data_IF_768491063259
#
_entry.id   IF_768491063259
#
_cell.length_a   1.000
_cell.length_b   1.000
_cell.length_c   1.000
_cell.angle_alpha   90.00
_cell.angle_beta   90.00
_cell.angle_gamma   90.00
#
_symmetry.space_group_name_H-M   'P 1'
#
loop_
_entity.id
_entity.type
_entity.pdbx_description
1 polymer ?
#
# COMPACT_ATOMS: atom_id res chain seq x y z
N UNK A 1 3.17 -14.22 -4.60
CA UNK A 1 3.09 -12.81 -4.30
C UNK A 1 2.38 -12.04 -5.62
N UNK A 2 3.65 -12.53 -7.20
CA UNK A 2 2.90 -11.70 -8.37
C UNK A 2 1.19 -12.07 -8.67
N UNK A 3 1.53 -13.50 -8.54
CA UNK A 3 -0.39 -13.80 -8.80
C UNK A 3 -1.27 -13.24 -7.85
N UNK A 4 -1.30 -12.86 -7.14
CA UNK A 4 -1.79 -12.29 -5.65
C UNK A 4 -1.86 -10.17 -6.07
N UNK A 5 -0.65 -9.84 -6.58
CA UNK A 5 -0.48 -8.37 -6.78
C UNK A 5 -1.47 -8.22 -8.60
N UNK A 6 -1.14 -9.08 -9.15
CA UNK A 6 -1.32 -9.27 -10.71
C UNK A 6 -3.13 -8.98 -10.56
N UNK A 7 -3.74 -10.17 -9.93
CA UNK A 7 -5.23 -10.51 -9.90
C UNK A 7 -5.93 -8.83 -9.67
N UNK A 8 -5.16 -7.57 -9.04
CA UNK A 8 -5.71 -7.13 -8.84
C UNK A 8 -6.99 -7.23 -7.86
N UNK A 9 -7.26 -7.85 -7.04
CA UNK A 9 -8.37 -8.19 -6.36
C UNK A 9 -8.92 -6.75 -5.20
N UNK A 10 -10.16 -6.10 -5.17
CA UNK A 10 -10.59 -5.50 -4.41
C UNK A 10 -10.20 -5.46 -2.80
N UNK A 11 -10.24 -6.83 -2.27
CA UNK A 11 -10.06 -7.17 -1.35
C UNK A 11 -8.42 -8.16 -0.46
N UNK A 12 -7.93 -7.92 -1.39
CA UNK A 12 -7.09 -8.69 -1.36
C UNK A 12 -5.93 -7.91 -0.14
N UNK A 13 -5.47 -8.63 0.76
CA UNK A 13 -5.24 -8.69 2.31
C UNK A 13 -3.49 -8.03 1.90
N UNK A 14 -2.75 -8.13 0.90
CA UNK A 14 -1.54 -7.66 0.56
C UNK A 14 -1.54 -6.11 0.16
N UNK A 15 -2.52 -6.05 -1.05
CA UNK A 15 -2.42 -4.98 -2.32
C UNK A 15 -2.66 -3.69 -1.07
N UNK A 16 -3.04 -3.24 -0.17
CA UNK A 16 -3.13 -1.89 0.65
C UNK A 16 -1.34 -2.27 1.19
N UNK A 17 -0.84 -3.22 2.17
CA UNK A 17 0.29 -2.99 2.07
C UNK A 17 1.61 -2.37 1.65
N UNK A 18 1.19 -3.06 0.31
CA UNK A 18 2.21 -2.75 -0.94
C UNK A 18 2.18 -1.40 -0.93
N UNK A 19 1.08 -0.47 -1.02
CA UNK A 19 0.51 0.89 -1.42
C UNK A 19 1.54 1.40 -0.22
N UNK A 20 1.24 1.17 0.70
CA UNK A 20 1.04 2.25 2.35
C UNK A 20 2.82 2.14 2.69
N UNK A 21 3.95 0.96 1.90
CA UNK A 21 4.70 0.53 2.65
C UNK A 21 5.99 1.79 1.28
N UNK A 22 5.47 1.83 0.35
CA UNK A 22 6.26 2.91 -1.05
C UNK A 22 7.01 1.04 -1.42
N UNK A 23 6.01 0.28 -1.68
CA UNK A 23 6.62 -0.54 -2.20
C UNK A 23 6.55 -0.39 -3.73
N UNK A 24 8.08 -0.68 -4.25
CA UNK A 24 8.03 -0.38 -6.02
C UNK A 24 8.03 -1.81 -6.94
N UNK A 25 7.61 -1.58 -8.20
CA UNK A 25 6.89 -3.22 -8.80
C UNK A 25 7.83 -3.03 -9.81
N UNK A 26 8.89 -3.97 -10.57
CA UNK A 26 9.94 -3.65 -11.67
C UNK A 26 8.71 -4.62 -12.59
N UNK A 27 8.69 -3.82 -13.78
CA UNK A 27 8.01 -4.21 -14.81
C UNK A 27 8.83 -4.56 -16.17
N UNK A 28 8.63 -5.87 -16.81
CA UNK A 28 9.73 -6.24 -17.79
C UNK A 28 8.37 -6.61 -19.17
N UNK A 29 9.36 -5.83 -20.16
CA UNK A 29 8.59 -6.16 -21.77
C UNK A 29 9.42 -7.57 -22.40
N UNK A 30 8.63 -7.99 -23.27
CA UNK A 30 9.16 -9.21 -24.30
C UNK A 30 10.45 -8.74 -24.85
N UNK A 31 11.04 -7.41 -24.96
CA UNK A 31 12.36 -6.80 -25.58
C UNK A 31 13.34 -6.50 -24.81
N UNK A 32 12.97 -7.18 -23.12
CA UNK A 32 13.91 -7.02 -21.92
C UNK A 32 14.01 -5.49 -21.67
N UNK A 33 13.06 -4.57 -22.08
CA UNK A 33 12.92 -2.78 -21.31
C UNK A 33 12.29 -3.13 -19.98
N UNK A 34 13.29 -2.35 -18.87
CA UNK A 34 12.75 -2.42 -17.63
C UNK A 34 12.44 -1.29 -17.45
N UNK A 35 10.53 -1.01 -16.46
CA UNK A 35 10.23 0.07 -15.94
C UNK A 35 9.99 -0.42 -14.32
N UNK A 36 9.70 0.92 -13.38
CA UNK A 36 9.56 0.35 -12.20
C UNK A 36 8.20 1.71 -12.02
N UNK A 37 7.08 0.71 -11.43
CA UNK A 37 6.10 2.10 -10.11
C UNK A 37 6.35 1.75 -9.18
N UNK A 38 5.86 2.70 -8.82
CA UNK A 38 4.82 3.00 -7.07
C UNK A 38 3.92 1.82 -7.44
N UNK A 39 3.48 0.69 -6.07
CA UNK A 39 2.74 0.00 -5.85
C UNK A 39 1.34 0.73 -5.20
N UNK A 40 1.15 1.53 -5.17
CA UNK A 40 -0.35 2.81 -5.35
C UNK A 40 -0.36 3.49 -6.58
N UNK A 41 0.18 3.30 -7.43
CA UNK A 41 -0.21 3.65 -8.93
C UNK A 41 -0.37 2.41 -9.86
N UNK A 42 -0.06 1.14 -8.63
CA UNK A 42 -0.13 -0.14 -10.54
C UNK A 42 -1.86 -0.86 -10.45
N UNK A 43 -2.52 -0.42 -9.40
CA UNK A 43 -3.77 -0.59 -9.28
C UNK A 43 -4.77 0.08 -10.38
N UNK A 44 -5.00 0.30 -11.51
CA UNK A 44 -5.81 1.12 -12.32
C UNK A 44 -7.49 1.01 -12.40
N UNK A 45 -7.85 -0.18 -12.18
CA UNK A 45 -9.33 -0.17 -11.92
C UNK A 45 -9.92 -1.79 -11.03
N UNK A 46 -11.06 -2.27 -11.22
CA UNK A 46 -11.44 -3.49 -11.13
C UNK A 46 -11.22 -4.55 -11.88
N UNK A 47 -10.21 -5.44 -10.95
CA UNK A 47 -9.24 -6.55 -11.68
C UNK A 47 -8.71 -6.20 -12.92
N UNK A 48 -8.03 -4.65 -13.15
CA UNK A 48 -6.99 -4.11 -13.53
C UNK A 48 -5.81 -3.73 -13.16
N UNK A 49 -4.86 -4.09 -13.86
CA UNK A 49 -3.42 -3.46 -13.29
C UNK A 49 -2.63 -2.92 -14.40
N UNK A 50 -1.66 -1.76 -13.85
CA UNK A 50 -0.77 -1.17 -14.40
C UNK A 50 0.39 -1.77 -15.63
N UNK A 51 -0.15 -2.81 -16.44
CA UNK A 51 0.91 -3.98 -17.28
C UNK A 51 -0.29 -3.94 -18.91
N UNK A 52 1.14 -3.78 -19.72
CA UNK A 52 0.54 -3.80 -21.23
C UNK A 52 0.46 -5.26 -21.36
N UNK A 53 -0.21 -5.54 -22.06
CA UNK A 53 -0.36 -6.80 -23.29
C UNK A 53 1.35 -7.91 -22.74
N UNK A 54 2.15 -7.41 -23.57
CA UNK A 54 3.25 -8.01 -23.47
C UNK A 54 4.57 -7.56 -22.14
N UNK A 55 3.74 -7.07 -21.50
CA UNK A 55 4.46 -7.06 -19.90
C UNK A 55 4.12 -7.99 -18.69
N UNK A 56 5.16 -8.52 -18.27
CA UNK A 56 5.15 -8.72 -16.94
C UNK A 56 5.62 -8.12 -15.62
N UNK A 57 4.64 -8.57 -14.31
CA UNK A 57 5.59 -8.03 -13.21
C UNK A 57 7.05 -9.21 -12.74
N UNK A 58 8.16 -8.33 -12.72
CA UNK A 58 9.77 -8.98 -12.57
C UNK A 58 9.84 -8.98 -11.07
N UNK A 59 9.66 -7.73 -10.52
CA UNK A 59 9.98 -8.28 -9.21
C UNK A 59 9.47 -6.98 -8.31
N UNK A 60 9.46 -7.01 -7.12
CA UNK A 60 8.87 -6.35 -6.05
C UNK A 60 9.90 -5.79 -5.26
N UNK A 61 10.29 -4.93 -4.88
CA UNK A 61 10.97 -4.10 -4.09
C UNK A 61 10.29 -3.42 -3.02
N UNK A 62 10.23 -4.36 -1.88
CA UNK A 62 10.11 -3.82 -0.30
C UNK A 62 10.97 -3.16 0.75
N UNK A 63 10.62 -2.06 0.54
CA UNK A 63 11.25 -1.00 1.27
C UNK A 63 11.89 -1.45 2.59
N UNK A 64 13.22 -1.37 3.22
CA UNK A 64 12.88 -1.37 4.92
C UNK A 64 12.38 -0.23 5.88
N UNK A 65 11.94 -0.39 6.61
CA UNK A 65 11.41 0.47 7.61
C UNK A 65 12.59 1.46 8.17
N UNK A 66 13.00 2.88 8.48
CA UNK A 66 13.51 3.09 9.11
C UNK A 66 13.25 3.39 10.71
N UNK A 67 14.43 3.59 11.35
CA UNK A 67 14.42 4.26 12.73
C UNK A 67 12.53 5.03 13.22
N UNK A 68 11.43 4.92 13.74
CA UNK A 68 10.45 5.44 13.85
C UNK A 68 9.81 5.77 13.05
N UNK A 69 9.43 4.27 12.32
CA UNK A 69 9.10 4.24 10.82
C UNK A 69 7.97 2.84 11.39
N UNK A 70 6.57 3.17 11.59
CA UNK A 70 5.79 1.72 11.84
C UNK A 70 4.60 1.98 10.99
N UNK A 71 4.53 0.46 10.26
CA UNK A 71 3.87 -0.76 9.46
C UNK A 71 2.99 -1.46 10.39
N UNK A 72 1.97 -0.89 10.34
CA UNK A 72 0.65 -2.13 10.55
C UNK A 72 -0.14 -2.46 9.48
N UNK A 73 -0.61 -3.99 9.91
CA UNK A 73 -1.92 -4.31 8.21
C UNK A 73 -3.20 -4.42 9.58
N UNK A 74 -4.04 -4.35 9.28
CA UNK A 74 -5.50 -5.13 9.48
C UNK A 74 -6.50 -5.68 8.61
N UNK A 75 -7.06 -6.49 9.44
CA UNK A 75 -8.07 -7.40 8.36
C UNK A 75 -9.40 -7.49 9.67
N UNK A 76 -10.70 -7.69 8.90
CA UNK A 76 -11.26 -7.84 9.58
C UNK A 76 -12.24 -8.76 8.51
N UNK A 77 -13.05 -9.81 8.83
CA UNK A 77 -13.93 -10.95 7.84
C UNK A 77 -14.64 -11.63 8.78
N UNK A 78 -15.55 -12.79 8.53
CA UNK A 78 -16.86 -13.23 8.97
C UNK A 78 -16.08 -14.24 10.56
N UNK A 79 -14.97 -15.14 9.48
CA UNK A 79 -14.08 -15.82 10.49
C UNK A 79 -12.61 -15.19 10.90
N UNK A 80 -12.16 -15.61 11.72
CA UNK A 80 -10.62 -14.93 11.66
C UNK A 80 -9.77 -15.81 10.40
N UNK A 81 -9.37 -17.27 10.62
CA UNK A 81 -8.92 -17.81 9.75
C UNK A 81 -9.51 -18.18 7.83
N UNK A 82 -8.94 -18.00 7.30
CA UNK A 82 -8.91 -18.66 5.55
C UNK A 82 -10.52 -18.26 5.62
N UNK A 83 -10.35 -16.44 5.62
CA UNK A 83 -11.66 -16.41 5.20
C UNK A 83 -11.12 -14.62 4.25
N UNK A 84 -12.26 -14.73 3.42
CA UNK A 84 -12.61 -12.97 2.45
C UNK A 84 -12.17 -12.27 3.74
N UNK A 85 -11.58 -10.94 2.90
CA UNK A 85 -12.10 -9.72 3.79
C UNK A 85 -13.14 -8.83 3.79
N UNK A 86 -13.85 -8.49 4.58
CA UNK A 86 -14.50 -7.68 4.41
C UNK A 86 -14.19 -6.14 4.09
N UNK A 87 -13.59 -6.02 4.71
CA UNK A 87 -12.68 -5.14 4.68
C UNK A 87 -11.35 -5.04 5.50
N UNK A 88 -9.80 -4.43 4.72
CA UNK A 88 -8.85 -4.55 5.37
C UNK A 88 -8.07 -3.09 4.94
N UNK A 89 -6.75 -3.20 5.89
CA UNK A 89 -6.34 -1.62 5.82
C UNK A 89 -4.67 -1.98 5.88
N UNK A 90 -3.64 -0.82 5.11
CA UNK A 90 -2.20 -0.86 5.43
C UNK A 90 -2.18 0.54 6.09
N UNK A 91 -1.20 0.58 6.86
CA UNK A 91 -0.95 1.78 7.81
C UNK A 91 0.54 2.39 7.99
N UNK A 92 0.68 2.75 7.18
CA UNK A 92 2.25 3.32 7.62
C UNK A 92 2.31 5.02 8.09
N UNK A 93 3.30 5.43 9.20
CA UNK A 93 3.47 6.25 9.89
C UNK A 93 5.04 6.28 9.69
N UNK A 94 5.81 7.33 9.78
CA UNK A 94 6.75 8.28 10.18
C UNK A 94 7.08 9.34 10.90
N UNK A 95 7.82 8.71 12.41
CA UNK A 95 7.75 10.21 13.15
C UNK A 95 8.94 10.87 13.53
N UNK A 96 8.85 11.88 13.57
CA UNK A 96 10.27 12.46 14.19
C UNK A 96 9.80 13.34 15.50
N UNK A 97 11.01 13.32 16.05
CA UNK A 97 11.16 14.31 17.16
C UNK A 97 11.09 15.68 16.84
N UNK A 98 10.53 16.85 17.31
CA UNK A 98 10.27 18.01 17.07
C UNK A 98 10.23 18.95 18.51
N UNK A 99 11.06 19.48 19.19
CA UNK A 99 10.78 20.27 20.24
C UNK A 99 9.89 19.30 21.20
N UNK A 100 10.62 18.14 21.84
CA UNK A 100 10.26 17.03 22.74
C UNK A 100 8.95 16.65 22.38
N UNK A 101 8.27 16.43 21.30
CA UNK A 101 7.31 16.17 20.79
C UNK A 101 7.21 15.32 19.59
N UNK A 102 6.59 14.03 19.19
CA UNK A 102 6.62 13.62 17.81
C UNK A 102 5.65 13.73 17.08
N UNK A 103 5.77 14.01 15.89
CA UNK A 103 5.51 14.91 14.81
C UNK A 103 5.22 14.07 13.34
N UNK A 104 4.17 13.81 12.87
CA UNK A 104 4.04 12.60 11.74
C UNK A 104 5.15 13.45 10.97
N UNK A 105 5.84 12.84 10.24
CA UNK A 105 6.89 13.28 9.16
C UNK A 105 6.05 12.97 7.71
N UNK A 106 5.78 11.51 7.56
CA UNK A 106 4.70 11.25 7.09
C UNK A 106 4.19 10.16 6.85
N UNK A 107 3.04 9.77 6.20
CA UNK A 107 1.95 9.10 6.52
C UNK A 107 1.40 8.61 5.38
N UNK A 108 0.83 7.13 5.43
CA UNK A 108 0.07 6.39 4.38
C UNK A 108 -1.06 5.67 5.04
N UNK A 109 -2.11 5.59 4.67
CA UNK A 109 -3.26 4.63 5.08
C UNK A 109 -3.82 4.18 3.59
N UNK A 110 -4.35 3.04 3.03
CA UNK A 110 -4.70 2.48 2.26
C UNK A 110 -5.91 1.37 2.52
N UNK A 111 -7.09 0.91 1.76
CA UNK A 111 -7.88 0.33 2.35
C UNK A 111 -8.05 -0.78 1.51
N UNK A 112 -8.64 -1.88 1.58
CA UNK A 112 -9.01 -2.70 0.69
C UNK A 112 -10.68 -2.96 0.94
N UNK A 113 -11.67 -3.44 0.35
CA UNK A 113 -12.94 -3.68 0.56
C UNK A 113 -14.06 -2.64 0.18
N UNK A 114 -13.35 -1.70 0.74
CA UNK A 114 -14.06 0.07 0.41
C UNK A 114 -14.37 0.27 -1.07
N UNK A 115 -13.87 0.00 -2.15
CA UNK A 115 -13.94 0.48 -3.51
C UNK A 115 -13.60 -0.74 -4.48
N UNK A 116 -13.77 -0.51 -5.70
CA UNK A 116 -13.46 -1.41 -6.83
C UNK A 116 -11.82 -2.06 -6.65
N UNK A 117 -11.24 -1.52 -6.18
CA UNK A 117 -9.70 -1.33 -6.03
C UNK A 117 -8.90 -1.12 -4.07
N UNK A 118 -7.95 -1.42 -4.16
CA UNK A 118 -7.16 -0.59 -3.19
C UNK A 118 -7.23 0.52 -2.97
N UNK A 119 -7.51 1.45 -2.34
CA UNK A 119 -7.26 2.83 -2.33
C UNK A 119 -6.28 3.50 -1.23
N UNK A 120 -6.13 4.60 -1.63
CA UNK A 120 -5.35 5.37 -0.35
C UNK A 120 -5.89 6.85 -0.15
N UNK A 121 -5.96 6.43 0.79
CA UNK A 121 -6.80 7.78 2.00
C UNK A 121 -5.94 9.20 1.78
N UNK A 122 -6.15 9.69 1.01
CA UNK A 122 -5.22 10.61 -0.08
C UNK A 122 -5.23 11.60 1.33
N UNK A 123 -6.66 12.16 1.50
CA UNK A 123 -6.86 13.49 2.24
C UNK A 123 -6.78 13.15 3.57
N UNK A 124 -6.77 12.36 4.18
CA UNK A 124 -6.19 11.81 5.61
C UNK A 124 -4.86 11.38 5.70
N UNK A 125 -4.60 11.12 4.91
CA UNK A 125 -2.73 11.31 5.26
C UNK A 125 -2.01 12.83 4.73
N UNK A 126 -2.70 13.60 3.99
CA UNK A 126 -2.43 14.70 4.05
C UNK A 126 -2.46 15.73 5.06
N UNK A 127 -3.79 15.32 5.73
CA UNK A 127 -4.15 15.76 7.38
C UNK A 127 -3.63 15.86 8.26
N UNK A 128 -2.97 14.42 8.08
CA UNK A 128 -2.03 13.51 9.90
C UNK A 128 -0.93 14.35 9.39
N UNK A 129 0.47 14.92 8.20
CA UNK A 129 1.38 14.77 7.93
C UNK A 129 1.47 16.87 8.77
N UNK A 130 2.43 16.50 9.31
CA UNK A 130 3.05 17.29 10.64
C UNK A 130 2.11 18.08 11.56
N UNK A 131 1.12 16.94 12.04
CA UNK A 131 -0.29 16.73 13.05
C UNK A 131 1.64 16.22 14.26
N UNK A 132 1.10 16.30 15.70
CA UNK A 132 1.78 15.77 17.12
C UNK A 132 0.44 14.87 16.78
N UNK A 133 1.84 13.39 17.10
CA UNK A 133 1.19 12.27 17.52
C UNK A 133 0.79 12.29 18.98
N UNK A 134 -0.40 12.80 19.00
CA UNK A 134 -1.17 13.00 20.49
C UNK A 134 -2.44 12.65 20.00
N UNK A 135 -3.55 12.64 21.33
CA UNK A 135 -5.07 12.57 21.15
C UNK A 135 -5.78 13.17 20.32
N UNK A 136 -5.51 14.67 19.94
CA UNK A 136 -6.07 15.76 19.45
C UNK A 136 -6.19 16.11 18.15
#
# INVERSE_FOLDING_TARGET
VGGNICTGSPISDLNPLWMVTGAKFQIIDCKGKIRTTAAENFFIGYRKVGLASDEILLSIFLPWTRPFEFVKEFKQAHRRDDDIAIVNAGMRVFLEEKNGKWVVSDASIAYGGVAPLSISAAKTKEFLIAKTWNKE
#
